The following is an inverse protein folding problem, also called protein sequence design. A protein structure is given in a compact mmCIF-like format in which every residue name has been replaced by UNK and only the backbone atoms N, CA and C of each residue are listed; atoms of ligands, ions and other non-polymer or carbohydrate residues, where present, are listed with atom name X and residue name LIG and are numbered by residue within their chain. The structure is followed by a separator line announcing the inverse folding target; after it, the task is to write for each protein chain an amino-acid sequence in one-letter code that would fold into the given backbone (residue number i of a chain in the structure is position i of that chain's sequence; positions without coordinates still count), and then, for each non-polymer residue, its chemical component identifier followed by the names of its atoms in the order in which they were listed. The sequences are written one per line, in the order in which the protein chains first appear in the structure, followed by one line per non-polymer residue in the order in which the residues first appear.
data_IF_108355745629
#
_entry.id   IF_108355745629
#
_cell.length_a   1.000
_cell.length_b   1.000
_cell.length_c   1.000
_cell.angle_alpha   90.00
_cell.angle_beta   90.00
_cell.angle_gamma   90.00
#
_symmetry.space_group_name_H-M   'P 1'
#
loop_
_entity.id
_entity.type
_entity.pdbx_description
1 polymer ?
#
# COMPACT_ATOMS: atom_id res chain seq x y z
N UNK A 1 27.60 -6.11 14.68
CA UNK A 1 26.57 -5.89 14.06
C UNK A 1 26.23 -7.13 13.27
N UNK A 2 25.34 -7.62 14.38
CA UNK A 2 24.75 -9.17 14.49
C UNK A 2 23.38 -9.04 13.28
N UNK A 3 23.56 -9.42 12.11
CA UNK A 3 22.48 -9.39 10.94
C UNK A 3 21.47 -10.48 11.39
N UNK A 4 20.20 -10.06 11.56
CA UNK A 4 19.53 -10.70 11.88
C UNK A 4 18.95 -12.01 10.71
N UNK A 5 19.51 -13.50 10.39
CA UNK A 5 19.69 -14.37 9.25
C UNK A 5 18.09 -14.80 8.84
N UNK A 6 17.31 -14.69 9.23
CA UNK A 6 16.08 -14.77 9.28
C UNK A 6 15.06 -14.78 8.56
N UNK A 7 15.34 -13.26 8.38
CA UNK A 7 13.80 -12.78 7.03
C UNK A 7 14.15 -13.33 5.47
N UNK A 8 14.98 -13.57 5.37
CA UNK A 8 14.95 -13.78 3.92
C UNK A 8 15.29 -15.41 3.88
N UNK A 9 14.26 -16.58 4.45
CA UNK A 9 14.66 -17.93 4.48
C UNK A 9 15.19 -18.38 2.85
N UNK A 10 15.65 -19.98 2.52
CA UNK A 10 15.93 -20.13 1.61
C UNK A 10 15.37 -20.46 0.75
N UNK A 11 14.47 -20.46 -0.37
CA UNK A 11 13.01 -20.88 -1.02
C UNK A 11 13.06 -22.83 -0.61
N UNK A 12 13.81 -23.31 0.09
CA UNK A 12 13.95 -24.69 0.44
C UNK A 12 13.45 -24.42 1.87
N UNK A 13 13.79 -23.91 2.45
CA UNK A 13 13.65 -23.94 3.61
C UNK A 13 12.48 -23.65 4.39
N UNK A 14 11.24 -22.94 3.54
CA UNK A 14 10.25 -22.66 3.63
C UNK A 14 8.87 -23.97 3.92
N UNK A 15 8.66 -23.98 4.74
CA UNK A 15 7.57 -25.17 5.27
C UNK A 15 6.19 -24.58 4.69
N UNK A 16 5.00 -25.59 3.79
CA UNK A 16 3.77 -25.18 3.98
C UNK A 16 3.01 -24.78 4.44
N UNK A 17 3.29 -24.94 6.01
CA UNK A 17 2.89 -24.14 7.28
C UNK A 17 3.07 -22.67 6.64
N UNK A 18 4.28 -22.08 6.97
CA UNK A 18 4.80 -21.20 6.68
C UNK A 18 3.83 -20.39 5.57
N UNK A 19 4.16 -20.85 4.27
CA UNK A 19 3.50 -20.65 3.34
C UNK A 19 2.14 -20.07 3.35
N UNK A 20 1.11 -20.99 3.74
CA UNK A 20 -0.11 -20.61 4.67
C UNK A 20 -0.34 -19.39 5.09
N UNK A 21 0.44 -19.24 6.37
CA UNK A 21 0.61 -18.57 7.22
C UNK A 21 0.95 -17.35 6.71
N UNK A 22 2.04 -16.83 5.63
CA UNK A 22 2.27 -15.80 5.43
C UNK A 22 1.09 -15.10 4.31
N UNK A 23 0.68 -16.26 3.63
CA UNK A 23 -0.69 -15.97 3.07
C UNK A 23 -1.96 -15.36 3.61
N UNK A 24 -2.37 -16.29 4.59
CA UNK A 24 -3.42 -15.82 5.50
C UNK A 24 -3.01 -14.07 5.74
N UNK A 25 -1.90 -13.83 6.62
CA UNK A 25 -0.99 -12.51 6.64
C UNK A 25 -1.36 -11.59 6.23
N UNK A 26 -0.78 -11.37 4.86
CA UNK A 26 -0.94 -10.73 3.69
C UNK A 26 -2.39 -10.43 3.13
N UNK A 27 -2.76 -11.49 3.05
CA UNK A 27 -4.86 -10.90 3.14
C UNK A 27 -5.15 -10.23 3.73
N UNK A 28 -4.80 -10.34 5.13
CA UNK A 28 -5.41 -9.60 6.26
C UNK A 28 -4.69 -7.85 5.99
N UNK A 29 -3.57 -8.42 5.99
CA UNK A 29 -2.80 -6.46 5.55
C UNK A 29 -3.83 -6.01 3.99
N UNK A 30 -4.08 -6.45 3.13
CA UNK A 30 -4.86 -6.22 2.21
C UNK A 30 -6.06 -5.85 2.55
N UNK A 31 -6.91 -6.70 2.88
CA UNK A 31 -8.25 -6.36 2.99
C UNK A 31 -8.70 -5.22 4.30
N UNK A 32 -7.87 -5.14 5.45
CA UNK A 32 -7.77 -3.67 6.58
C UNK A 32 -7.62 -3.13 5.77
N UNK A 33 -6.61 -2.62 4.93
CA UNK A 33 -6.60 -1.44 4.13
C UNK A 33 -7.01 -0.95 2.99
N UNK A 34 -8.67 -0.91 3.51
CA UNK A 34 -9.91 -0.39 3.82
C UNK A 34 -10.18 -1.03 2.37
N UNK A 35 -10.48 -2.49 2.80
CA UNK A 35 -11.83 -3.14 1.79
C UNK A 35 -12.98 -2.53 2.52
N UNK A 36 -14.27 -2.65 1.58
CA UNK A 36 -15.20 -1.68 2.25
C UNK A 36 -15.84 -2.73 3.66
N UNK A 37 -16.19 -4.27 3.76
CA UNK A 37 -16.16 -4.81 4.69
C UNK A 37 -15.42 -5.02 5.66
N UNK A 38 -14.39 -5.67 5.27
CA UNK A 38 -13.11 -5.58 6.42
C UNK A 38 -12.30 -3.87 7.22
N UNK A 39 -12.07 -3.34 5.83
CA UNK A 39 -11.30 -2.47 6.40
C UNK A 39 -12.42 -1.01 6.61
N UNK A 40 -13.19 -1.10 6.66
CA UNK A 40 -14.40 0.16 6.90
C UNK A 40 -15.57 0.03 7.90
N UNK A 41 -16.33 -1.35 7.25
CA UNK A 41 -17.60 -2.23 8.23
C UNK A 41 -16.52 -2.56 9.39
N UNK A 42 -15.88 -3.50 9.67
CA UNK A 42 -15.45 -4.09 10.43
C UNK A 42 -13.89 -3.83 10.91
N UNK A 43 -13.82 -2.43 10.79
CA UNK A 43 -12.53 -1.95 10.88
C UNK A 43 -11.38 -2.39 11.93
N UNK A 44 -12.66 -2.32 13.11
CA UNK A 44 -11.87 -2.23 14.37
C UNK A 44 -11.30 -3.59 15.05
N UNK A 45 -12.45 -4.60 14.67
CA UNK A 45 -12.48 -6.36 14.58
C UNK A 45 -11.26 -6.69 13.37
N UNK A 46 -11.17 -6.59 12.74
CA UNK A 46 -9.59 -6.51 11.48
C UNK A 46 -8.49 -6.30 11.92
N UNK A 47 -8.51 -4.64 12.62
CA UNK A 47 -7.04 -4.31 13.20
C UNK A 47 -6.68 -5.24 14.20
N UNK A 48 -7.64 -5.69 15.42
CA UNK A 48 -7.53 -6.16 16.55
C UNK A 48 -7.24 -7.91 15.91
N UNK A 49 -7.88 -8.49 14.92
CA UNK A 49 -7.26 -9.66 14.45
C UNK A 49 -6.12 -9.55 13.62
N UNK A 50 -5.52 -8.82 13.38
CA UNK A 50 -4.20 -8.54 12.30
C UNK A 50 -3.20 -8.12 13.36
N UNK A 51 -3.57 -7.61 14.75
CA UNK A 51 -2.66 -7.21 15.70
C UNK A 51 -2.49 -9.13 16.70
N UNK A 52 -3.48 -9.68 16.80
CA UNK A 52 -3.94 -10.49 17.60
C UNK A 52 -2.67 -11.81 16.44
N UNK A 53 -2.92 -12.09 15.33
CA UNK A 53 -2.20 -12.63 14.28
C UNK A 53 -0.75 -12.55 14.67
N UNK A 54 -0.05 -11.24 14.41
CA UNK A 54 0.56 -10.77 14.76
C UNK A 54 1.54 -10.98 15.97
N UNK A 55 1.03 -10.72 17.22
CA UNK A 55 1.25 -11.14 18.69
C UNK A 55 1.76 -12.61 18.23
N UNK A 56 0.25 -13.76 18.21
CA UNK A 56 0.74 -14.54 18.65
C UNK A 56 2.16 -15.79 17.55
N UNK A 57 2.14 -15.02 15.98
CA UNK A 57 2.80 -16.28 15.06
C UNK A 57 3.79 -14.83 14.73
N UNK A 58 4.36 -13.76 14.79
CA UNK A 58 5.02 -12.88 14.25
C UNK A 58 6.02 -11.85 15.62
N UNK A 59 5.81 -12.43 16.82
CA UNK A 59 6.29 -11.78 17.95
C UNK A 59 7.79 -11.97 17.95
N UNK A 60 8.73 -10.14 18.12
CA UNK A 60 9.95 -10.77 17.19
C UNK A 60 10.60 -10.87 18.58
N UNK A 61 11.42 -12.50 18.49
CA UNK A 61 11.77 -13.01 19.59
C UNK A 61 13.85 -12.17 19.38
N UNK A 62 13.75 -11.59 18.39
CA UNK A 62 15.24 -10.45 17.96
C UNK A 62 14.62 -9.30 17.24
N UNK A 63 14.71 -7.83 17.65
CA UNK A 63 14.56 -7.23 16.77
C UNK A 63 15.37 -5.86 16.40
N UNK A 64 15.43 -5.63 15.16
CA UNK A 64 16.31 -4.58 14.42
C UNK A 64 16.12 -3.63 14.87
N UNK A 65 17.36 -2.97 15.92
CA UNK A 65 17.92 -2.03 16.48
C UNK A 65 17.22 -0.90 15.29
N UNK A 66 17.44 -0.65 14.39
CA UNK A 66 17.25 1.03 13.63
C UNK A 66 15.31 0.64 13.07
N UNK A 67 14.76 -0.43 13.05
CA UNK A 67 13.26 -0.34 12.69
C UNK A 67 13.07 -0.25 14.15
N UNK A 68 13.69 -0.68 15.38
CA UNK A 68 12.41 -0.75 16.43
C UNK A 68 12.85 1.11 16.87
N UNK A 69 13.96 1.83 16.60
CA UNK A 69 14.00 2.87 16.72
C UNK A 69 13.13 3.75 15.98
N UNK A 70 12.91 3.64 14.54
CA UNK A 70 11.88 4.20 13.90
C UNK A 70 10.33 3.85 14.37
N UNK A 71 10.12 2.97 14.61
CA UNK A 71 9.01 2.77 15.49
C UNK A 71 8.55 3.31 16.76
N UNK A 72 9.79 3.69 17.37
CA UNK A 72 9.67 4.18 18.83
C UNK A 72 9.83 5.54 18.84
N UNK A 73 10.75 6.04 17.60
CA UNK A 73 10.28 7.64 17.27
C UNK A 73 9.10 7.85 16.74
N UNK A 74 8.20 7.24 15.91
CA UNK A 74 7.11 7.36 15.23
C UNK A 74 5.63 7.21 16.70
N UNK A 75 6.11 6.18 17.64
CA UNK A 75 5.35 5.72 18.68
C UNK A 75 5.16 7.48 19.66
N UNK A 76 6.49 7.68 19.95
CA UNK A 76 6.75 8.85 21.10
C UNK A 76 6.35 10.38 20.20
N UNK A 77 5.87 10.59 18.98
CA UNK A 77 5.39 11.28 18.42
C UNK A 77 4.25 11.72 18.41
N UNK A 78 3.39 10.52 17.73
CA UNK A 78 1.94 10.19 17.85
C UNK A 78 1.54 10.23 19.56
N UNK A 79 1.98 10.13 20.47
CA UNK A 79 1.80 10.09 22.20
C UNK A 79 1.82 11.71 22.18
N UNK A 80 2.96 12.08 21.50
CA UNK A 80 3.08 13.92 21.87
C UNK A 80 1.61 14.39 21.39
N UNK A 81 1.63 14.01 19.89
CA UNK A 81 0.61 14.68 19.34
C UNK A 81 -1.17 14.65 19.92
N UNK A 82 -0.88 13.25 20.57
CA UNK A 82 -2.14 12.96 21.03
C UNK A 82 -2.19 13.39 22.41
N UNK A 83 -1.01 14.08 23.27
CA UNK A 83 -1.19 14.71 24.84
C UNK A 83 -1.66 16.37 24.24
N UNK A 84 -0.98 16.54 23.04
CA UNK A 84 -1.48 18.06 22.43
C UNK A 84 -3.35 17.99 22.04
N UNK A 85 -3.23 17.33 21.38
CA UNK A 85 -4.64 16.44 20.86
C UNK A 85 -5.45 15.96 20.86
N UNK A 86 -6.34 15.91 22.78
CA UNK A 86 -6.99 14.46 23.08
C UNK A 86 -8.41 14.23 22.29
N UNK A 87 -8.74 14.92 21.26
CA UNK A 87 -9.89 14.73 20.34
C UNK A 87 -10.59 13.23 19.75
N UNK A 88 -9.23 12.87 19.61
CA UNK A 88 -9.46 11.07 19.11
C UNK A 88 -9.12 10.12 19.25
N UNK A 89 -9.03 9.66 20.97
CA UNK A 89 -8.21 8.59 21.63
C UNK A 89 -8.35 7.19 20.85
N UNK A 90 -9.27 6.49 20.01
CA UNK A 90 -9.65 5.98 19.46
C UNK A 90 -8.93 5.91 18.36
N UNK A 91 -9.12 6.47 17.29
CA UNK A 91 -7.92 6.75 16.39
C UNK A 91 -6.51 6.37 16.60
N UNK A 92 -5.80 7.63 17.66
CA UNK A 92 -4.89 6.98 17.96
C UNK A 92 -4.56 5.85 18.35
N UNK A 93 -5.55 4.92 19.18
CA UNK A 93 -4.91 3.65 19.52
C UNK A 93 -4.84 2.53 18.46
N UNK A 94 -6.17 2.46 17.53
CA UNK A 94 -5.78 1.97 16.39
C UNK A 94 -4.94 1.70 15.50
N UNK A 95 -4.30 3.26 15.19
CA UNK A 95 -3.03 3.27 14.56
C UNK A 95 -1.91 2.63 14.95
N UNK A 96 -1.68 2.98 16.28
CA UNK A 96 -0.12 2.30 16.91
C UNK A 96 -0.56 0.94 17.10
N UNK A 97 -1.98 0.89 17.20
CA UNK A 97 -2.26 -0.99 16.89
C UNK A 97 -1.83 -1.35 16.07
N UNK A 98 -2.30 -1.09 14.38
CA UNK A 98 -1.50 -1.37 13.33
C UNK A 98 -0.26 -1.20 13.03
N UNK A 99 0.92 -0.33 13.46
CA UNK A 99 1.80 0.13 13.42
C UNK A 99 2.31 -1.10 13.86
N UNK A 100 2.07 -1.95 15.20
CA UNK A 100 2.79 -2.46 16.21
C UNK A 100 2.64 -4.33 15.35
N UNK A 101 1.39 -4.04 15.17
CA UNK A 101 0.90 -5.53 14.27
C UNK A 101 1.96 -5.50 12.68
N UNK A 102 1.90 -4.28 11.81
CA UNK A 102 2.68 -4.58 10.86
C UNK A 102 4.17 -4.64 10.95
N UNK A 103 4.78 -3.58 12.10
CA UNK A 103 6.09 -4.34 12.34
C UNK A 103 6.70 -5.33 12.90
N UNK A 104 5.77 -5.91 13.87
CA UNK A 104 5.94 -7.45 13.92
C UNK A 104 5.99 -8.24 13.19
N UNK A 105 5.22 -8.76 12.32
CA UNK A 105 4.79 -9.12 10.69
C UNK A 105 6.16 -9.00 10.05
N UNK A 106 6.56 -7.37 9.76
CA UNK A 106 7.95 -7.57 9.47
C UNK A 106 9.25 -7.76 9.65
N UNK A 107 9.42 -7.63 11.12
CA UNK A 107 10.46 -8.75 11.70
C UNK A 107 10.51 -10.13 11.62
N UNK A 108 9.80 -11.03 10.82
CA UNK A 108 9.63 -12.33 10.75
C UNK A 108 9.33 -12.64 9.66
N UNK A 109 8.46 -12.49 8.40
CA UNK A 109 7.91 -12.74 7.64
C UNK A 109 9.43 -12.61 6.24
N UNK A 110 8.94 -14.17 5.77
CA UNK A 110 9.47 -13.88 3.95
C UNK A 110 9.30 -12.78 3.86
N UNK A 111 9.93 -12.20 3.17
CA UNK A 111 9.88 -10.90 2.32
C UNK A 111 9.26 -11.76 0.80
N UNK A 112 10.15 -12.36 0.22
CA UNK A 112 10.06 -13.13 -1.18
C UNK A 112 8.71 -14.15 -1.09
N UNK A 113 8.36 -15.03 -0.17
CA UNK A 113 7.14 -15.25 -0.23
C UNK A 113 5.88 -14.36 0.14
N UNK A 114 5.70 -13.15 1.04
CA UNK A 114 4.97 -12.34 1.34
C UNK A 114 4.42 -11.55 -0.38
N UNK A 115 5.69 -11.30 -1.32
CA UNK A 115 5.36 -11.03 -2.21
C UNK A 115 4.64 -11.60 -3.23
N UNK A 116 5.23 -13.04 -3.67
CA UNK A 116 4.31 -13.68 -4.45
C UNK A 116 2.96 -14.02 -3.42
N UNK A 117 2.90 -13.85 -2.59
CA UNK A 117 1.38 -14.23 -1.90
C UNK A 117 0.75 -13.22 -2.31
N UNK A 118 0.93 -12.29 -1.89
CA UNK A 118 0.37 -10.98 -2.42
C UNK A 118 -0.13 -10.93 -4.31
N UNK A 119 1.07 -11.15 -4.92
CA UNK A 119 0.49 -11.21 -6.66
C UNK A 119 -0.32 -12.29 -7.31
N UNK A 120 -0.60 -13.71 -6.06
CA UNK A 120 -1.38 -14.54 -6.40
C UNK A 120 -2.83 -14.46 -5.69
N UNK A 121 -3.17 -13.14 -4.41
CA UNK A 121 -4.37 -12.87 -3.59
C UNK A 121 -4.88 -11.84 -4.86
N UNK A 122 -3.85 -10.59 -5.40
CA UNK A 122 -4.35 -9.82 -6.26
C UNK A 122 -4.86 -10.01 -7.94
N UNK A 123 -4.38 -11.48 -7.84
CA UNK A 123 -5.23 -11.94 -9.20
C UNK A 123 -6.01 -13.32 -8.90
N UNK A 124 -6.19 -13.34 -7.94
CA UNK A 124 -7.47 -13.71 -7.33
C UNK A 124 -8.53 -13.57 -7.07
N UNK A 125 -8.38 -11.85 -6.88
CA UNK A 125 -9.67 -10.70 -6.26
C UNK A 125 -10.07 -10.21 -7.67
N UNK A 126 -8.88 -10.41 -8.52
CA UNK A 126 -9.35 -9.47 -9.86
C UNK A 126 -10.15 -10.85 -11.04
N UNK A 127 -10.20 -11.79 -11.05
CA UNK A 127 -10.55 -12.89 -11.49
C UNK A 127 -11.73 -13.39 -11.04
N UNK A 128 -11.89 -13.52 -9.50
CA UNK A 128 -13.04 -13.54 -8.40
C UNK A 128 -14.18 -12.11 -8.54
N UNK A 129 -13.37 -10.92 -8.33
CA UNK A 129 -14.07 -9.92 -8.96
C UNK A 129 -14.94 -9.56 -9.99
N UNK A 130 -14.20 -10.39 -11.05
CA UNK A 130 -14.76 -9.73 -12.62
C UNK A 130 -15.99 -10.32 -13.01
N UNK A 131 -16.88 -11.38 -12.68
CA UNK A 131 -17.87 -11.85 -13.05
C UNK A 131 -18.94 -10.55 -11.90
N UNK A 132 -18.83 -10.39 -10.97
CA UNK A 132 -19.90 -9.11 -10.31
C UNK A 132 -19.54 -7.84 -11.02
N UNK A 133 -18.48 -7.36 -11.22
CA UNK A 133 -18.64 -6.17 -11.74
C UNK A 133 -18.91 -6.71 -13.26
N UNK A 134 -18.88 -7.27 -14.22
CA UNK A 134 -19.87 -7.32 -15.76
C UNK A 134 -21.29 -7.27 -14.85
N UNK A 135 -21.68 -8.44 -14.26
CA UNK A 135 -23.08 -8.18 -13.75
C UNK A 135 -23.96 -6.90 -13.61
N UNK A 136 -22.74 -5.69 -12.87
CA UNK A 136 -23.37 -4.41 -12.64
C UNK A 136 -23.36 -3.87 -13.97
N UNK A 137 -22.11 -4.34 -14.65
CA UNK A 137 -22.03 -2.94 -16.04
C UNK A 137 -23.39 -3.49 -17.15
N UNK A 138 -23.84 -4.84 -16.95
CA UNK A 138 -24.69 -5.23 -17.66
C UNK A 138 -26.14 -5.20 -17.56
N UNK A 139 -26.33 -5.25 -16.03
CA UNK A 139 -27.52 -5.25 -15.31
C UNK A 139 -27.60 -4.28 -14.10
N UNK A 140 -27.41 -3.60 -13.98
CA UNK A 140 -27.48 -2.41 -13.16
C UNK A 140 -29.04 -3.08 -11.81
N UNK A 141 -30.20 -2.84 -12.46
CA UNK A 141 -31.24 -2.77 -11.76
C UNK A 141 -31.64 -4.26 -11.35
N UNK A 142 -30.96 -5.46 -11.79
CA UNK A 142 -30.98 -6.53 -11.49
C UNK A 142 -29.48 -6.86 -9.77
N UNK A 143 -28.56 -6.12 -10.45
CA UNK A 143 -27.85 -5.85 -9.18
C UNK A 143 -28.58 -5.26 -7.99
N UNK A 144 -29.45 -4.02 -8.43
CA UNK A 144 -30.06 -3.41 -7.46
C UNK A 144 -31.17 -4.19 -6.54
N UNK A 145 -31.41 -5.04 -7.14
CA UNK A 145 -32.98 -5.83 -6.70
C UNK A 145 -32.08 -6.93 -6.10
N UNK A 146 -30.91 -7.50 -6.46
CA UNK A 146 -30.26 -8.70 -5.81
C UNK A 146 -29.68 -8.51 -4.23
N UNK A 147 -29.27 -7.57 -4.42
CA UNK A 147 -27.67 -6.95 -3.48
C UNK A 147 -28.14 -5.42 -2.45
N UNK A 148 -28.94 -5.80 -1.52
CA UNK A 148 -29.26 -4.41 -1.00
C UNK A 148 -28.36 -3.61 -0.21
N UNK A 149 -28.60 -2.17 -0.41
CA UNK A 149 -27.44 -1.78 0.32
C UNK A 149 -26.65 -1.95 2.00
N UNK A 150 -26.19 -1.43 1.91
CA UNK A 150 -25.41 -2.05 3.64
C UNK A 150 -24.78 -0.23 4.27
N UNK A 151 -25.44 0.44 5.17
CA UNK A 151 -24.45 1.49 5.28
C UNK A 151 -22.82 1.46 5.84
N UNK A 152 -22.14 2.01 5.17
CA UNK A 152 -20.82 2.26 6.07
C UNK A 152 -20.83 3.14 5.84
N UNK A 153 -19.81 4.01 7.11
CA UNK A 153 -18.76 4.98 7.19
C UNK A 153 -19.98 6.45 7.01
N UNK A 154 -20.85 6.96 7.03
CA UNK A 154 -21.56 7.50 6.33
C UNK A 154 -22.44 7.55 4.88
N UNK A 155 -21.75 6.79 4.37
CA UNK A 155 -22.28 6.13 3.02
C UNK A 155 -23.00 4.83 2.73
N UNK A 156 -23.44 4.54 1.73
CA UNK A 156 -23.65 2.83 1.76
C UNK A 156 -23.27 1.96 0.28
N UNK A 157 -22.94 1.18 0.20
CA UNK A 157 -22.42 -0.18 -0.23
C UNK A 157 -23.64 -1.49 -0.74
N UNK A 158 -23.08 -1.81 -1.96
CA UNK A 158 -23.87 -3.23 -2.37
C UNK A 158 -22.70 -4.36 -1.94
N UNK A 159 -22.36 -5.29 -1.15
CA UNK A 159 -21.42 -5.79 -0.97
C UNK A 159 -21.47 -7.14 -1.30
N UNK A 160 -20.57 -7.33 -1.97
CA UNK A 160 -20.84 -9.46 -2.59
C UNK A 160 -19.54 -9.84 -1.91
N UNK A 161 -19.21 -10.60 -2.12
CA UNK A 161 -17.95 -11.75 -1.38
C UNK A 161 -16.80 -11.31 -2.22
N UNK A 162 -16.92 -10.88 -3.31
CA UNK A 162 -15.40 -10.34 -4.10
C UNK A 162 -15.66 -9.00 -4.78
N UNK A 163 -16.76 -8.44 -4.51
CA UNK A 163 -16.82 -7.27 -5.07
C UNK A 163 -17.72 -6.54 -4.49
N UNK A 164 -17.56 -4.51 -4.62
CA UNK A 164 -18.89 -4.07 -4.05
C UNK A 164 -19.05 -3.05 -4.90
N UNK A 165 -20.40 -2.66 -5.41
CA UNK A 165 -20.98 -1.79 -5.84
C UNK A 165 -21.02 -0.26 -5.39
N UNK A 166 -20.86 0.86 -5.89
CA UNK A 166 -21.37 2.18 -5.76
C UNK A 166 -22.84 2.24 -5.33
N UNK A 167 -23.56 3.08 -4.89
CA UNK A 167 -25.25 3.29 -4.94
C UNK A 167 -25.32 3.87 -6.13
N UNK A 168 -24.95 4.57 -6.68
CA UNK A 168 -25.30 5.05 -8.03
C UNK A 168 -24.45 4.80 -9.35
N UNK A 169 -22.86 4.61 -9.32
CA UNK A 169 -22.74 4.04 -10.32
C UNK A 169 -21.46 2.64 -9.99
N UNK A 170 -22.15 1.77 -11.13
CA UNK A 170 -21.80 0.44 -11.79
C UNK A 170 -20.71 0.09 -12.05
N UNK A 171 -20.42 0.94 -12.92
CA UNK A 171 -19.88 0.92 -14.52
C UNK A 171 -18.54 0.75 -14.30
N UNK A 172 -18.20 1.54 -13.01
CA UNK A 172 -16.63 1.34 -12.59
C UNK A 172 -15.93 0.13 -11.72
N UNK A 173 -15.13 -0.26 -11.86
CA UNK A 173 -14.60 -1.44 -11.20
C UNK A 173 -13.87 -0.91 -9.94
N UNK A 174 -14.79 -1.14 -8.74
CA UNK A 174 -13.85 -0.83 -7.88
C UNK A 174 -13.60 -2.50 -6.77
N UNK A 175 -13.47 -3.42 -7.38
CA UNK A 175 -13.43 -4.60 -6.31
C UNK A 175 -13.76 -4.49 -4.85
N UNK A 176 -13.10 -5.06 -4.19
CA UNK A 176 -13.35 -5.29 -2.58
C UNK A 176 -13.60 -3.78 -2.21
N UNK A 177 -13.41 -2.64 -2.80
CA UNK A 177 -12.56 -1.25 -1.95
C UNK A 177 -13.78 -0.30 -1.76
N UNK A 178 -13.42 0.87 -1.45
CA UNK A 178 -14.96 1.60 -1.59
C UNK A 178 -14.66 2.85 -2.69
N UNK A 179 -14.17 2.72 -3.74
CA UNK A 179 -13.80 3.54 -5.06
C UNK A 179 -12.64 2.69 -5.94
N UNK A 180 -12.97 3.12 -7.13
CA UNK A 180 -12.30 2.69 -7.95
C UNK A 180 -10.44 3.32 -7.83
N UNK A 181 -10.59 4.45 -7.41
CA UNK A 181 -9.16 5.12 -7.62
C UNK A 181 -8.53 4.18 -6.02
N UNK A 182 -9.48 3.60 -5.23
CA UNK A 182 -8.77 2.48 -4.38
C UNK A 182 -7.96 1.61 -4.72
N UNK A 183 -8.66 1.08 -5.74
CA UNK A 183 -8.54 -0.22 -5.97
C UNK A 183 -7.55 -0.71 -6.53
N UNK A 184 -7.39 0.71 -7.76
CA UNK A 184 -6.20 0.40 -8.83
C UNK A 184 -4.65 0.41 -7.73
N UNK A 185 -4.87 1.11 -6.76
CA UNK A 185 -3.38 1.38 -5.85
C UNK A 185 -2.88 -0.11 -5.80
N UNK A 186 -4.12 -1.38 -5.48
CA UNK A 186 -3.80 -2.71 -5.28
C UNK A 186 -3.35 -3.56 -6.26
N UNK A 187 -4.04 -2.97 -7.38
CA UNK A 187 -3.87 -3.47 -8.51
C UNK A 187 -2.43 -2.99 -9.22
N UNK A 188 -1.86 -1.70 -8.88
CA UNK A 188 -0.67 -0.70 -9.61
C UNK A 188 0.25 -1.50 -8.68
N UNK A 189 0.53 -1.88 -6.85
CA UNK A 189 1.26 -2.65 -6.52
C UNK A 189 1.71 -4.32 -7.13
N UNK A 190 0.58 -4.30 -7.20
CA UNK A 190 0.82 -6.19 -7.87
C UNK A 190 1.07 -6.28 -9.17
N UNK A 191 1.20 -5.03 -10.15
CA UNK A 191 2.07 -5.18 -11.07
C UNK A 191 3.11 -5.08 -10.81
N UNK A 192 3.43 -3.55 -10.14
CA UNK A 192 5.01 -3.19 -9.24
C UNK A 192 5.24 -4.86 -9.06
N UNK A 193 5.34 -5.45 -7.80
CA UNK A 193 6.19 -7.09 -7.62
C UNK A 193 6.03 -7.48 -8.40
N UNK A 194 4.75 -8.06 -9.68
CA UNK A 194 5.78 -8.31 -10.57
C UNK A 194 6.88 -8.65 -11.72
N UNK A 195 6.88 -7.26 -11.74
CA UNK A 195 7.60 -6.56 -12.98
C UNK A 195 9.18 -6.57 -11.93
N UNK A 196 9.03 -5.61 -10.90
CA UNK A 196 10.84 -5.53 -10.15
C UNK A 196 10.86 -6.60 -9.14
N UNK A 197 10.60 -7.73 -8.44
CA UNK A 197 10.46 -8.92 -7.60
C UNK A 197 10.84 -10.02 -8.53
N UNK A 198 10.07 -10.71 -9.46
CA UNK A 198 10.01 -11.83 -10.10
C UNK A 198 11.95 -11.98 -11.48
N UNK A 199 12.18 -13.28 -11.36
CA UNK A 199 13.24 -13.55 -12.53
C UNK A 199 12.79 -13.51 -13.75
N UNK A 200 11.48 -14.14 -13.91
CA UNK A 200 11.11 -13.96 -15.06
C UNK A 200 9.56 -13.19 -14.94
N UNK A 201 8.85 -12.41 -15.50
CA UNK A 201 7.77 -11.11 -15.60
C UNK A 201 6.44 -13.10 -16.07
N UNK A 202 5.67 -12.73 -15.37
CA UNK A 202 4.66 -13.79 -15.20
C UNK A 202 3.25 -13.01 -16.13
N UNK A 203 4.08 -12.95 -17.49
CA UNK A 203 2.96 -12.34 -18.84
C UNK A 203 1.06 -12.51 -18.22
N UNK A 204 0.93 -13.86 -17.94
CA UNK A 204 -0.63 -13.79 -18.14
C UNK A 204 -1.23 -12.89 -16.66
N UNK A 205 -0.57 -13.13 -15.53
CA UNK A 205 -0.95 -12.72 -14.77
C UNK A 205 -0.81 -11.16 -14.72
N UNK A 206 0.31 -10.71 -15.23
CA UNK A 206 0.48 -8.82 -15.94
C UNK A 206 -0.77 -8.59 -16.65
N UNK A 207 -1.13 -9.50 -17.50
CA UNK A 207 -2.16 -8.74 -18.49
C UNK A 207 -3.53 -9.29 -18.11
N UNK A 208 -4.07 -9.74 -16.94
CA UNK A 208 -5.28 -10.01 -16.04
C UNK A 208 -5.10 -9.04 -15.01
N UNK A 209 -4.14 -8.12 -14.09
CA UNK A 209 -4.12 -7.11 -13.75
C UNK A 209 -4.10 -5.79 -14.21
N UNK A 210 -3.71 -5.64 -15.55
CA UNK A 210 -3.79 -4.71 -16.27
C UNK A 210 -5.16 -4.65 -17.19
N UNK A 211 -5.58 -6.00 -17.26
CA UNK A 211 -7.16 -5.28 -18.12
C UNK A 211 -7.98 -5.08 -16.91
N UNK A 212 -8.02 -5.76 -15.96
CA UNK A 212 -8.76 -5.65 -14.71
C UNK A 212 -8.53 -3.96 -14.17
N UNK A 213 -7.53 -3.28 -13.90
CA UNK A 213 -6.56 -2.00 -13.99
C UNK A 213 -7.60 -0.65 -15.07
N UNK A 214 -7.72 -1.41 -16.40
CA UNK A 214 -8.51 -0.55 -17.22
C UNK A 214 -10.06 -0.65 -17.36
N UNK A 215 -10.58 -1.40 -16.59
CA UNK A 215 -11.95 -1.67 -15.67
C UNK A 215 -12.20 -0.92 -15.07
N UNK A 216 -11.46 0.35 -13.75
CA UNK A 216 -11.53 0.90 -13.06
C UNK A 216 -11.81 2.02 -13.51
N UNK A 217 -11.42 2.57 -14.44
CA UNK A 217 -11.88 4.04 -14.99
C UNK A 217 -10.77 4.80 -14.37
N UNK A 218 -9.78 5.06 -13.78
CA UNK A 218 -8.97 5.76 -12.79
C UNK A 218 -7.93 6.76 -13.58
N UNK A 219 -8.19 7.59 -13.63
CA UNK A 219 -6.91 7.95 -14.44
C UNK A 219 -5.58 8.32 -13.45
N UNK A 220 -5.67 8.37 -12.16
CA UNK A 220 -4.48 8.18 -11.69
C UNK A 220 -3.94 6.69 -11.24
N UNK A 221 -4.70 5.89 -11.83
CA UNK A 221 -4.68 4.73 -12.07
C UNK A 221 -3.61 4.16 -12.89
N UNK A 222 -4.13 4.69 -14.17
CA UNK A 222 -3.61 4.67 -15.25
C UNK A 222 -2.24 5.41 -15.41
N UNK A 223 -2.43 6.74 -14.95
CA UNK A 223 -0.49 7.30 -15.12
C UNK A 223 0.42 6.50 -14.20
N UNK A 224 -0.07 6.07 -12.97
CA UNK A 224 0.65 4.80 -11.94
C UNK A 224 1.55 3.62 -13.12
N UNK A 225 0.23 3.21 -13.41
CA UNK A 225 0.69 2.18 -14.03
C UNK A 225 1.67 2.73 -15.12
N UNK A 226 1.74 3.42 -16.05
CA UNK A 226 2.55 4.17 -17.12
C UNK A 226 3.64 4.31 -16.67
N UNK A 227 3.91 5.20 -15.31
CA UNK A 227 5.15 5.29 -14.85
C UNK A 227 5.85 3.82 -14.14
N UNK A 228 5.13 2.99 -13.55
CA UNK A 228 5.56 1.61 -13.39
C UNK A 228 7.06 0.76 -14.46
N UNK A 229 5.54 0.81 -15.61
CA UNK A 229 6.15 0.02 -17.27
C UNK A 229 6.81 1.00 -17.43
N UNK A 230 7.27 2.07 -17.68
CA UNK A 230 8.34 2.80 -18.19
C UNK A 230 9.87 2.91 -16.73
N UNK A 231 9.67 2.77 -15.65
CA UNK A 231 10.42 2.76 -15.06
C UNK A 231 11.33 1.03 -14.67
N UNK A 232 10.37 0.06 -15.10
CA UNK A 232 10.54 -1.24 -15.62
C UNK A 232 11.42 -1.04 -17.01
N UNK A 233 10.75 -0.60 -18.37
CA UNK A 233 11.58 0.16 -19.70
C UNK A 233 12.97 -0.18 -19.04
N UNK A 234 13.22 1.41 -18.40
CA UNK A 234 14.46 1.85 -18.23
C UNK A 234 15.56 0.96 -17.62
N UNK A 235 15.01 0.23 -16.82
CA UNK A 235 16.06 -0.71 -16.06
C UNK A 235 16.47 -1.80 -16.74
N UNK A 236 15.52 -1.93 -18.06
CA UNK A 236 16.13 -3.74 -18.68
C UNK A 236 16.58 -3.23 -20.19
N UNK A 237 16.34 -1.92 -20.68
CA UNK A 237 16.82 -1.77 -21.68
C UNK A 237 16.74 -2.11 -22.95
N UNK A 238 14.94 -3.07 -22.72
CA UNK A 238 14.20 -3.14 -23.70
C UNK A 238 13.41 -1.67 -24.45
N UNK A 239 14.32 -0.87 -24.97
CA UNK A 239 13.56 0.29 -25.43
C UNK A 239 12.90 0.38 -26.24
N UNK A 240 13.03 -0.42 -27.50
CA UNK A 240 12.30 -0.12 -28.54
C UNK A 240 10.94 -1.02 -28.41
N UNK A 241 10.63 -1.82 -28.25
CA UNK A 241 9.70 -3.14 -28.81
C UNK A 241 8.04 -2.47 -27.33
N UNK A 242 9.08 -1.92 -26.00
CA UNK A 242 8.25 -1.49 -25.25
C UNK A 242 8.10 -0.12 -25.15
N UNK A 243 8.25 0.72 -25.24
CA UNK A 243 8.39 2.31 -26.18
C UNK A 243 7.19 2.28 -26.90
N UNK A 244 6.79 1.21 -27.59
CA UNK A 244 5.56 1.17 -28.52
C UNK A 244 4.37 0.87 -27.80
N UNK A 245 4.86 -0.01 -26.54
CA UNK A 245 3.62 -0.96 -25.78
C UNK A 245 3.06 0.52 -24.78
N UNK A 246 4.32 1.13 -24.29
CA UNK A 246 3.54 2.32 -22.96
C UNK A 246 3.19 3.30 -23.77
N UNK A 247 3.89 3.46 -24.94
CA UNK A 247 3.05 5.00 -25.75
C UNK A 247 1.59 4.34 -26.11
N UNK A 248 1.50 3.07 -26.72
CA UNK A 248 -0.08 2.55 -27.13
C UNK A 248 -0.73 2.98 -25.37
N UNK A 249 -0.50 2.66 -24.39
CA UNK A 249 -0.68 2.62 -23.13
C UNK A 249 -1.30 4.45 -22.81
N UNK A 250 -0.12 5.07 -23.33
CA UNK A 250 -0.04 6.14 -22.60
C UNK A 250 -1.24 6.78 -23.66
N UNK A 251 -1.29 6.93 -25.04
CA UNK A 251 -1.67 7.40 -26.12
C UNK A 251 -3.44 6.90 -26.20
N UNK A 252 -3.45 5.73 -26.22
CA UNK A 252 -4.55 4.74 -26.76
C UNK A 252 -5.69 4.83 -25.80
N UNK A 253 -5.29 4.76 -23.96
CA UNK A 253 -6.13 4.56 -22.80
C UNK A 253 -6.96 5.75 -23.15
N UNK A 254 -6.00 7.16 -23.10
CA UNK A 254 -6.94 8.84 -22.86
C UNK A 254 -7.80 8.60 -23.93
N UNK A 255 -7.02 8.15 -25.20
CA UNK A 255 -7.87 8.32 -26.78
C UNK A 255 -9.01 7.45 -26.80
N UNK A 256 -9.19 5.87 -26.18
CA UNK A 256 -10.01 5.24 -26.23
C UNK A 256 -11.63 6.08 -25.25
N UNK A 257 -10.63 6.24 -23.90
CA UNK A 257 -11.89 6.76 -22.91
C UNK A 257 -12.32 8.05 -23.18
N UNK A 258 -11.65 9.23 -24.34
CA UNK A 258 -11.78 10.45 -24.59
C UNK A 258 -12.75 9.64 -26.15
N UNK A 259 -12.66 8.78 -27.20
CA UNK A 259 -14.05 8.04 -27.39
C UNK A 259 -15.45 7.43 -27.07
N UNK A 260 -14.91 6.79 -25.96
CA UNK A 260 -16.34 6.20 -25.23
C UNK A 260 -16.63 7.33 -24.16
N UNK A 261 -16.11 7.85 -23.88
CA UNK A 261 -16.75 9.00 -22.68
C UNK A 261 -16.43 10.63 -23.26
N UNK A 262 -17.03 10.90 -24.32
CA UNK A 262 -16.63 12.79 -24.75
C UNK A 262 -17.50 13.49 -23.37
N UNK A 263 -18.29 13.26 -22.94
CA UNK A 263 -18.66 13.29 -21.89
C UNK A 263 -18.12 13.79 -20.41
N UNK A 264 -17.16 12.72 -20.10
CA UNK A 264 -16.36 12.67 -18.94
C UNK A 264 -15.11 13.91 -18.97
N UNK A 265 -15.17 13.58 -20.20
CA UNK A 265 -13.51 14.98 -20.13
C UNK A 265 -14.50 16.07 -20.64
N UNK A 266 -15.35 16.41 -21.39
CA UNK A 266 -15.79 17.81 -21.40
C UNK A 266 -16.58 17.87 -19.76
N UNK A 267 -16.97 17.22 -18.86
CA UNK A 267 -17.68 17.39 -17.79
C UNK A 267 -16.38 17.30 -16.67
N UNK A 268 -15.34 17.24 -17.16
CA UNK A 268 -14.06 17.13 -16.38
C UNK A 268 -13.30 18.97 -16.57
N UNK A 269 -13.29 19.55 -18.27
CA UNK A 269 -13.20 20.39 -18.54
C UNK A 269 -14.32 21.61 -18.20
N UNK A 270 -15.62 21.63 -17.28
CA UNK A 270 -16.56 22.43 -17.22
C UNK A 270 -16.30 23.06 -15.78
N UNK A 271 -16.38 24.14 -15.66
CA UNK A 271 -16.06 24.70 -14.05
C UNK A 271 -17.32 24.08 -13.06
N UNK A 272 -18.56 23.82 -13.21
CA UNK A 272 -19.35 22.70 -12.46
C UNK A 272 -19.11 21.21 -11.85
N UNK A 273 -17.79 21.03 -12.73
CA UNK A 273 -17.78 19.49 -11.67
C UNK A 273 -17.02 19.30 -10.33
N UNK A 274 -17.98 19.18 -9.62
CA UNK A 274 -18.05 18.71 -8.22
C UNK A 274 -17.05 17.74 -7.61
N UNK A 275 -16.02 16.96 -8.52
CA UNK A 275 -14.68 15.76 -8.38
C UNK A 275 -13.68 16.92 -8.73
N UNK A 276 -13.49 18.03 -9.30
CA UNK A 276 -12.38 18.85 -9.35
C UNK A 276 -12.71 19.83 -8.30
N UNK A 277 -13.83 20.27 -7.97
CA UNK A 277 -13.68 21.53 -6.68
C UNK A 277 -14.10 20.91 -5.56
N UNK A 278 -13.93 19.46 -5.67
CA UNK A 278 -13.47 18.97 -4.21
C UNK A 278 -12.31 18.84 -3.51
N UNK A 279 -11.36 18.17 -5.16
CA UNK A 279 -10.32 17.52 -4.89
C UNK A 279 -9.80 19.58 -4.74
N UNK A 280 -9.61 19.99 -5.23
CA UNK A 280 -9.24 21.58 -5.04
C UNK A 280 -9.24 22.16 -4.12
N UNK A 281 -10.33 21.95 -3.33
CA UNK A 281 -10.82 22.81 -1.53
C UNK A 281 -9.96 21.64 -0.84
N UNK A 282 -10.14 20.58 -0.97
CA UNK A 282 -9.33 19.69 -0.48
C UNK A 282 -7.99 19.76 -0.08
N UNK A 283 -7.27 20.01 -1.66
CA UNK A 283 -5.56 20.63 -1.33
C UNK A 283 -5.90 22.11 -0.80
N UNK A 284 -6.49 22.81 -1.15
CA UNK A 284 -6.32 24.68 -0.35
C UNK A 284 -6.67 24.62 1.07
N UNK A 285 -7.32 23.86 1.63
CA UNK A 285 -7.97 23.68 2.90
C UNK A 285 -6.70 22.77 3.65
N UNK A 286 -6.41 22.04 3.10
CA UNK A 286 -5.36 21.42 3.58
C UNK A 286 -3.75 22.02 3.74
N UNK A 287 -3.44 22.74 2.90
CA UNK A 287 -2.44 23.76 2.43
C UNK A 287 -2.43 24.76 3.51
N UNK A 288 -3.06 25.29 3.52
CA UNK A 288 -3.80 26.66 4.47
C UNK A 288 -3.61 26.15 6.05
N UNK A 289 -4.48 24.89 6.32
CA UNK A 289 -4.40 24.55 7.91
C UNK A 289 -3.04 23.96 7.94
N UNK A 290 -2.04 23.35 7.02
CA UNK A 290 -0.73 23.45 7.32
C UNK A 290 0.59 24.59 7.56
N UNK A 291 -0.10 25.24 6.71
CA UNK A 291 0.61 26.71 6.40
C UNK A 291 0.24 27.04 8.17
N UNK A 292 -0.73 27.17 8.79
CA UNK A 292 -1.09 28.11 10.25
C UNK A 292 -0.32 26.93 11.29
N UNK A 293 0.29 25.71 11.09
CA UNK A 293 0.52 24.86 12.22
C UNK A 293 1.28 24.18 11.29
N UNK A 294 2.62 24.60 11.00
CA UNK A 294 3.50 23.81 10.01
C UNK A 294 4.43 22.71 10.93
N UNK A 295 4.10 23.24 12.29
CA UNK A 295 5.57 22.27 13.08
C UNK A 295 4.79 20.89 13.69
N UNK A 296 4.03 21.01 14.56
CA UNK A 296 3.30 19.86 15.02
C UNK A 296 1.69 19.87 14.41
N UNK A 297 1.48 20.69 13.66
CA UNK A 297 0.07 20.02 12.87
C UNK A 297 -1.00 20.35 14.26
N UNK A 298 -2.43 20.05 13.92
CA UNK A 298 -3.72 19.84 14.32
C UNK A 298 -3.95 18.57 15.11
N UNK A 299 -3.16 17.35 14.87
CA UNK A 299 -3.74 16.53 15.75
C UNK A 299 -3.82 15.28 14.71
N UNK A 300 -4.09 14.01 14.92
CA UNK A 300 -4.23 13.05 14.10
C UNK A 300 -6.15 12.74 14.06
N UNK A 301 -6.62 12.58 12.77
CA UNK A 301 -7.53 12.85 12.82
C UNK A 301 -8.92 13.69 12.98
N UNK A 302 -7.94 15.15 12.99
CA UNK A 302 -8.95 15.86 13.79
C UNK A 302 -9.53 16.61 12.40
N UNK A 303 -10.64 16.06 11.84
CA UNK A 303 -11.54 16.59 11.11
C UNK A 303 -12.18 17.91 11.38
N UNK A 304 -12.77 17.70 12.93
CA UNK A 304 -13.32 19.09 12.67
C UNK A 304 -12.97 20.09 12.27
N UNK A 305 -11.60 20.58 12.44
CA UNK A 305 -11.40 21.72 12.17
C UNK A 305 -11.58 21.70 10.09
N UNK A 306 -11.44 20.93 9.84
CA UNK A 306 -12.08 20.73 8.22
C UNK A 306 -13.64 21.22 7.88
N UNK A 307 -13.95 20.53 9.28
CA UNK A 307 -15.77 20.81 9.34
C UNK A 307 -16.17 22.08 8.83
N UNK A 308 -15.53 22.69 10.57
CA UNK A 308 -15.69 23.94 10.91
C UNK A 308 -15.22 24.96 10.25
N UNK A 309 -14.52 25.05 9.02
CA UNK A 309 -14.00 25.67 8.68
C UNK A 309 -14.15 25.80 7.32
N UNK A 310 -14.10 24.62 6.15
CA UNK A 310 -14.48 24.92 5.15
C UNK A 310 -15.54 23.65 4.52
N UNK A 311 -16.57 23.15 5.87
CA UNK A 311 -17.44 22.41 5.80
C UNK A 311 -17.33 21.03 4.84
N UNK A 312 -15.94 20.55 4.92
CA UNK A 312 -15.51 19.27 4.65
C UNK A 312 -15.44 18.09 5.83
N UNK A 313 -16.10 17.11 5.73
CA UNK A 313 -15.82 15.92 6.44
C UNK A 313 -14.51 15.21 6.84
N UNK A 314 -13.99 15.34 5.64
CA UNK A 314 -13.14 14.19 5.13
C UNK A 314 -12.08 14.62 4.05
N UNK A 315 -10.56 14.65 3.84
CA UNK A 315 -9.86 14.74 2.81
C UNK A 315 -9.35 13.36 2.33
N UNK A 316 -9.32 13.72 0.55
CA UNK A 316 -8.89 12.47 -0.23
C UNK A 316 -7.03 12.24 -0.24
N UNK A 317 -6.52 13.37 0.25
CA UNK A 317 -5.40 13.40 0.27
C UNK A 317 -4.36 13.39 0.91
N UNK A 318 -3.86 12.04 1.71
CA UNK A 318 -3.52 11.98 2.68
C UNK A 318 -2.06 12.25 3.04
N UNK A 319 -1.68 13.00 1.87
CA UNK A 319 -0.53 13.85 2.12
C UNK A 319 -0.24 15.17 2.83
N UNK A 320 -1.23 15.34 2.29
CA UNK A 320 -1.41 16.74 2.99
C UNK A 320 -2.33 17.00 4.06
N UNK A 321 -2.86 15.76 4.41
CA UNK A 321 -3.26 15.64 5.76
C UNK A 321 -2.81 14.88 6.52
N UNK A 322 -1.51 14.10 6.45
CA UNK A 322 -0.75 14.04 6.98
C UNK A 322 0.25 15.24 7.65
N UNK A 323 0.48 16.18 6.35
CA UNK A 323 1.08 17.83 6.88
C UNK A 323 0.37 18.17 7.84
N UNK A 324 -0.92 18.50 7.53
CA UNK A 324 -1.35 19.38 8.73
C UNK A 324 -1.92 18.45 9.85
N UNK A 325 -2.15 17.42 10.00
CA UNK A 325 -2.72 17.09 11.41
C UNK A 325 -0.60 16.96 11.93
N UNK A 326 0.33 16.94 11.48
CA UNK A 326 1.55 16.34 12.07
C UNK A 326 2.72 17.39 11.89
N UNK A 327 2.37 18.26 11.20
CA UNK A 327 3.30 19.02 10.76
C UNK A 327 4.41 19.04 9.68
N UNK A 328 4.89 19.82 8.55
CA UNK A 328 5.83 20.02 7.35
C UNK A 328 7.18 19.43 7.79
N UNK A 329 7.92 19.59 8.98
CA UNK A 329 9.16 18.55 9.25
C UNK A 329 9.17 17.21 9.18
N UNK A 330 7.66 16.40 9.88
CA UNK A 330 7.32 15.12 9.96
C UNK A 330 7.36 14.69 8.25
N UNK A 331 6.37 15.18 7.33
CA UNK A 331 6.00 15.20 6.45
C UNK A 331 6.70 15.02 5.38
N UNK A 332 8.07 16.46 5.71
CA UNK A 332 9.11 16.06 4.80
C UNK A 332 10.42 15.06 5.10
N UNK A 333 10.41 14.24 6.55
CA UNK A 333 11.08 13.03 6.57
C UNK A 333 10.75 12.13 6.33
N UNK A 334 9.21 11.96 6.37
CA UNK A 334 8.57 11.04 5.98
C UNK A 334 8.68 10.80 4.23
N UNK A 335 8.87 11.39 3.27
CA UNK A 335 8.91 11.37 1.86
C UNK A 335 10.36 10.97 1.46
N UNK A 336 11.59 12.05 2.20
CA UNK A 336 12.44 11.46 2.04
C UNK A 336 12.95 10.31 2.68
N UNK A 337 12.55 9.96 3.49
CA UNK A 337 12.67 8.14 4.23
C UNK A 337 11.85 7.23 2.89
N UNK A 338 10.75 7.65 2.14
CA UNK A 338 10.48 7.03 1.59
C UNK A 338 11.74 7.02 -0.21
N UNK A 339 11.71 8.04 -0.57
CA UNK A 339 12.40 7.79 -1.53
C UNK A 339 13.49 6.78 -1.46
N UNK A 340 14.43 7.10 -0.69
CA UNK A 340 15.67 6.33 -0.13
C UNK A 340 14.99 4.50 0.08
N UNK A 341 14.42 4.50 0.42
CA UNK A 341 13.63 3.20 1.00
C UNK A 341 13.33 2.57 -0.82
N UNK A 342 12.73 3.56 -1.09
CA UNK A 342 12.38 2.71 -3.04
C UNK A 342 13.93 2.99 -3.57
N UNK A 343 14.86 3.68 -3.70
CA UNK A 343 15.49 3.51 -4.21
C UNK A 343 16.88 2.40 -4.31
N UNK A 344 16.77 1.71 -3.01
CA UNK A 344 17.55 0.22 -2.80
C UNK A 344 16.86 -0.81 -3.97
N UNK A 345 15.66 -0.94 -3.78
CA UNK A 345 15.88 -2.19 -4.38
C UNK A 345 15.28 -1.71 -5.36
N UNK A 346 15.08 -0.22 -6.78
CA UNK A 346 14.82 -0.36 -7.59
C UNK A 346 16.10 -0.18 -8.86
N UNK A 347 17.48 0.28 -7.58
CA UNK A 347 18.17 0.42 -8.20
C UNK A 347 18.97 1.49 -9.00
N UNK A 348 18.16 2.62 -9.72
CA UNK A 348 18.42 3.31 -10.27
C UNK A 348 17.64 4.66 -10.23
N UNK A 349 18.24 5.57 -9.95
CA UNK A 349 17.78 6.94 -9.77
C UNK A 349 16.41 7.42 -10.18
N UNK A 350 16.47 7.51 -11.89
CA UNK A 350 15.13 8.09 -12.49
C UNK A 350 14.36 7.00 -12.60
N UNK A 351 14.44 5.80 -12.21
CA UNK A 351 13.38 4.94 -11.99
C UNK A 351 12.74 4.88 -10.63
N UNK A 352 13.58 5.15 -9.73
CA UNK A 352 12.92 5.75 -8.26
C UNK A 352 12.39 6.85 -8.04
N UNK A 353 12.70 7.89 -9.25
CA UNK A 353 11.59 8.78 -9.22
C UNK A 353 10.46 9.14 -9.84
N UNK A 354 10.26 8.13 -10.81
CA UNK A 354 9.10 7.53 -11.39
C UNK A 354 8.65 6.61 -10.78
N UNK A 355 8.67 6.06 -9.69
CA UNK A 355 7.91 4.97 -9.18
C UNK A 355 7.57 5.95 -7.87
N UNK A 356 8.48 6.97 -7.07
CA UNK A 356 8.00 7.74 -5.88
C UNK A 356 6.86 8.88 -6.79
N UNK A 357 7.01 9.29 -7.68
CA UNK A 357 5.96 10.12 -8.21
C UNK A 357 4.82 9.65 -8.21
N UNK A 358 4.93 7.79 -8.61
CA UNK A 358 3.56 7.13 -8.80
C UNK A 358 2.85 6.98 -7.27
N UNK A 359 3.85 7.00 -6.04
CA UNK A 359 3.74 6.70 -4.62
C UNK A 359 3.22 8.31 -4.65
N UNK A 360 3.66 9.30 -4.87
CA UNK A 360 2.92 10.67 -4.45
C UNK A 360 1.66 11.20 -5.08
N UNK A 361 1.01 10.20 -5.98
CA UNK A 361 -0.02 10.57 -6.48
C UNK A 361 -0.84 9.97 -6.16
N UNK A 362 -0.83 8.38 -5.73
CA UNK A 362 -1.23 7.73 -4.90
C UNK A 362 -1.58 8.14 -3.32
N UNK A 363 -0.63 8.98 -2.53
CA UNK A 363 -1.20 9.29 -1.50
C UNK A 363 -1.54 10.94 -1.46
N UNK A 364 -1.86 11.55 -3.05
CA UNK A 364 -2.35 12.92 -3.08
C UNK A 364 -3.90 12.86 -3.61
N UNK A 365 -4.37 11.61 -4.19
CA UNK A 365 -5.21 11.38 -4.80
C UNK A 365 -6.38 10.32 -3.63
N UNK A 366 -5.86 9.50 -2.29
CA UNK A 366 -6.03 8.65 -1.83
C UNK A 366 -5.91 8.43 -0.49
N UNK A 367 -6.49 8.33 0.48
CA UNK A 367 -6.45 8.42 1.57
C UNK A 367 -5.85 6.79 2.04
N UNK A 368 -4.79 7.06 1.98
CA UNK A 368 -3.78 5.82 1.46
C UNK A 368 -2.70 5.51 3.11
N UNK A 369 -2.20 6.55 3.54
CA UNK A 369 -0.84 6.80 4.01
C UNK A 369 -0.73 6.01 5.19
N UNK A 370 -1.90 6.12 6.28
CA UNK A 370 -2.15 4.74 7.23
C UNK A 370 -2.58 3.39 7.21
N UNK A 371 -3.05 3.29 5.83
CA UNK A 371 -3.59 2.01 5.18
C UNK A 371 -2.14 1.13 5.90
N UNK A 372 -2.70 -0.36 6.55
CA UNK A 372 -1.40 -1.60 6.63
C UNK A 372 -0.75 -2.08 5.81
N UNK A 373 -1.09 -2.07 4.21
CA UNK A 373 -0.06 -2.13 3.04
C UNK A 373 0.57 -0.97 3.01
N UNK A 374 0.59 0.72 2.79
CA UNK A 374 1.28 1.04 3.44
C UNK A 374 2.35 1.88 4.29
N UNK A 375 1.81 1.46 5.60
CA UNK A 375 2.93 1.07 6.77
C UNK A 375 3.65 0.28 6.65
N UNK A 376 3.94 -1.34 6.10
CA UNK A 376 4.93 -1.79 5.73
C UNK A 376 5.61 -1.44 4.84
N UNK A 377 5.87 -0.32 3.84
CA UNK A 377 7.02 0.63 3.54
C UNK A 377 7.85 1.06 4.33
N UNK A 378 6.80 1.62 5.62
CA UNK A 378 7.63 2.09 7.22
C UNK A 378 8.88 1.51 7.72
N UNK A 379 8.59 0.43 7.55
CA UNK A 379 9.48 -0.82 8.02
C UNK A 379 9.81 -2.15 7.35
N UNK A 380 9.68 -1.59 5.94
CA UNK A 380 10.58 -2.47 5.02
C UNK A 380 11.98 -2.56 5.07
N UNK A 381 12.70 -3.43 5.67
CA UNK A 381 14.35 -3.68 5.55
C UNK A 381 14.63 -4.09 4.18
N UNK A 382 15.11 -2.59 3.15
CA UNK A 382 15.33 -3.43 1.83
C UNK A 382 16.99 -3.62 1.94
N UNK A 383 18.03 -3.11 3.12
CA UNK A 383 19.52 -3.85 3.12
C UNK A 383 19.57 -5.20 3.01
N UNK A 384 18.98 -6.10 3.03
CA UNK A 384 18.75 -7.03 3.44
C UNK A 384 18.65 -7.97 2.27
N UNK A 385 17.39 -7.25 1.15
CA UNK A 385 17.39 -7.82 -0.08
C UNK A 385 18.61 -7.71 -1.22
N UNK A 386 19.80 -6.52 -0.88
CA UNK A 386 20.57 -6.37 -1.69
C UNK A 386 22.03 -7.27 -1.56
N UNK A 387 21.72 -7.56 -0.23
CA UNK A 387 22.96 -8.53 0.18
C UNK A 387 22.98 -9.85 -0.45
N UNK A 388 21.50 -10.55 0.01
CA UNK A 388 21.21 -11.78 -1.07
C UNK A 388 21.51 -11.61 -2.36
N UNK A 389 21.38 -10.44 -2.92
CA UNK A 389 21.19 -10.53 -4.09
C UNK A 389 23.07 -11.00 -4.62
N UNK A 390 23.43 -10.03 -3.92
CA UNK A 390 24.87 -9.99 -3.94
C UNK A 390 26.31 -11.56 -3.51
N UNK A 391 25.01 -11.98 -2.85
CA UNK A 391 25.43 -13.63 -2.95
C UNK A 391 24.52 -14.62 -3.63
N UNK A 392 23.99 -14.50 -4.41
CA UNK A 392 23.55 -15.03 -5.44
C UNK A 392 23.87 -14.73 -6.90
N UNK A 393 24.43 -13.91 -7.16
CA UNK A 393 25.30 -13.14 -7.96
C UNK A 393 26.39 -13.94 -8.10
N UNK A 394 26.94 -14.30 -7.01
CA UNK A 394 28.65 -14.48 -6.80
C UNK A 394 29.19 -13.29 -6.43
N UNK A 395 28.92 -12.43 -6.06
CA UNK A 395 29.99 -11.24 -5.93
C UNK A 395 30.54 -11.47 -4.52
N UNK A 396 29.69 -11.79 -3.44
CA UNK A 396 30.04 -12.60 -1.94
C UNK A 396 30.30 -14.47 -2.26
N UNK A 397 31.52 -14.45 -2.32
CA UNK A 397 32.32 -15.78 -2.47
C UNK A 397 31.49 -16.55 -1.00
N UNK A 398 31.53 -17.87 -0.95
CA UNK A 398 31.35 -18.62 -0.09
C UNK A 398 31.71 -18.39 1.26
N UNK A 399 32.73 -18.09 1.56
CA UNK A 399 33.66 -17.71 2.89
C UNK A 399 33.62 -16.78 3.61
N UNK A 400 32.77 -15.71 2.77
CA UNK A 400 32.43 -14.38 3.42
C UNK A 400 30.85 -14.80 3.60
N UNK A 401 30.30 -15.42 3.00
CA UNK A 401 28.69 -16.02 3.48
C UNK A 401 28.83 -16.56 4.89
N UNK A 402 29.97 -17.41 5.02
CA UNK A 402 29.67 -18.10 6.55
C UNK A 402 30.30 -17.24 7.91
N UNK A 403 30.73 -16.72 7.07
CA UNK A 403 31.14 -15.35 8.41
C UNK A 403 30.15 -14.70 8.36
N UNK A 404 29.20 -14.13 7.39
CA UNK A 404 28.22 -12.96 8.07
C UNK A 404 26.89 -14.15 8.57
N UNK A 405 26.81 -15.62 8.16
CA UNK A 405 25.28 -16.02 8.36
C UNK A 405 25.93 -16.63 10.00
N UNK A 406 27.27 -16.97 10.54
CA UNK A 406 27.85 -17.64 11.99
C UNK A 406 26.87 -17.17 12.72
N UNK A 407 25.94 -17.97 13.29
CA UNK A 407 25.35 -17.26 14.61
C UNK A 407 26.63 -17.47 15.68
N UNK A 408 26.81 -16.42 16.59
CA UNK A 408 27.83 -16.31 17.29
C UNK A 408 27.86 -17.52 17.97
N UNK A 409 29.23 -18.60 18.26
CA UNK A 409 29.12 -19.65 18.80
C UNK A 409 28.24 -19.51 20.37
N UNK A 410 27.40 -20.04 20.59
CA UNK A 410 27.21 -19.83 22.03
C UNK A 410 28.50 -20.46 22.75
N UNK A 411 29.04 -20.20 23.85
CA UNK A 411 29.97 -19.80 24.50
C UNK A 411 29.67 -21.58 25.13
N UNK A 412 30.27 -22.65 24.77
CA UNK A 412 30.04 -23.91 25.92
C UNK A 412 29.88 -23.29 27.44
N UNK A 413 29.25 -23.92 27.93
CA UNK A 413 28.64 -23.44 28.90
C UNK A 413 29.94 -24.66 29.64
N UNK A 414 31.14 -24.00 30.02
CA UNK A 414 32.08 -25.26 30.83
C UNK A 414 31.40 -25.58 31.97
N UNK A 415 30.50 -26.55 32.04
CA UNK A 415 30.66 -27.23 33.40
C UNK A 415 32.07 -27.47 33.66
N UNK A 416 32.11 -26.97 35.32
CA UNK A 416 33.23 -27.16 35.84
C UNK A 416 32.46 -27.99 37.06
N UNK A 417 33.20 -29.55 36.45
CA UNK A 417 33.01 -30.39 37.56
C UNK A 417 34.13 -30.32 38.62
N UNK A 418 33.48 -30.73 39.82
CA UNK A 418 34.71 -30.72 41.15
C UNK A 418 35.71 -30.01 41.56
N UNK A 419 35.63 -29.14 42.56
CA UNK A 419 36.14 -29.43 44.25
C UNK A 419 35.07 -29.28 45.08
#
# INVERSE_FOLDING_TARGET
MTLNPYTLSNPNDITVKSKFLTFLTVMLIVITSGSVLFGKLLYSEFIMILFAIALVFYFPKRIEPKQFLILLLIVIFLLFNMLMYQNNLNGYIGLILKMAAVFMVLNRIDLRQAAKSYQWLIVALALLGMPFYLAGVLDAALVRQLVPPTPVWGGAYRITPFHVYGLWNMTRNQGIFWEPGAYQVFLNLGIFLMLFTNRKVPKWKLLILTATLLTTMSTSGYMICALIYLAYVIRNGKREQMARMVMSLIVFIPLALFIVQSGVITDKFQDDNASFNRRSLDTTSNLQLLVEKPLVGWGFQNNEVLMERYGIPDSSNSLLTFGYQFGLPLLLILMIYYFFQLLRPIGGVFQTLLIFIGLVIVFSTENMLFQPVFIVLMFLDTSRMRLNEKIESGEIRGNEVSRIRRPLRQHPVTAKEGI
#
